data_IF_986566904090
#
_entry.id   IF_986566904090
#
_cell.length_a   1.000
_cell.length_b   1.000
_cell.length_c   1.000
_cell.angle_alpha   90.00
_cell.angle_beta   90.00
_cell.angle_gamma   90.00
#
_symmetry.space_group_name_H-M   'P 1'
#
loop_
_entity.id
_entity.type
_entity.pdbx_description
1 polymer ?
#
# COMPACT_ATOMS: atom_id res chain seq x y z
N UNK A 1 34.89 8.58 15.07
CA UNK A 1 35.44 7.35 15.21
C UNK A 1 35.27 6.58 16.70
N UNK A 2 34.47 5.95 16.01
CA UNK A 2 34.04 4.74 17.13
C UNK A 2 34.54 4.13 17.32
N UNK A 3 35.60 3.91 17.96
CA UNK A 3 36.83 2.64 18.14
C UNK A 3 36.36 1.70 19.48
N UNK A 4 36.73 0.57 18.85
CA UNK A 4 36.22 -0.94 19.37
C UNK A 4 34.17 -0.80 19.92
N UNK A 5 33.41 -1.22 18.82
CA UNK A 5 32.53 -2.22 19.15
C UNK A 5 33.20 -3.97 19.10
N UNK A 6 32.69 -4.55 19.76
CA UNK A 6 32.35 -6.00 19.96
C UNK A 6 33.34 -6.95 19.19
N UNK A 7 34.74 -6.89 19.93
CA UNK A 7 35.51 -7.42 20.04
C UNK A 7 36.13 -8.01 21.23
N UNK A 8 35.13 -8.72 21.75
CA UNK A 8 35.13 -9.14 23.26
C UNK A 8 36.28 -10.13 23.95
N UNK A 9 36.76 -10.80 22.71
CA UNK A 9 37.46 -11.73 22.42
C UNK A 9 38.81 -11.58 21.82
N UNK A 10 39.19 -10.40 21.39
CA UNK A 10 40.05 -10.13 20.65
C UNK A 10 40.13 -8.53 20.36
N UNK A 11 40.36 -7.64 21.82
CA UNK A 11 40.04 -6.23 21.39
C UNK A 11 41.68 -5.44 21.02
N UNK A 12 42.19 -4.76 19.99
CA UNK A 12 42.83 -4.05 19.38
C UNK A 12 43.36 -3.33 20.57
N UNK A 13 42.91 -3.37 21.67
CA UNK A 13 43.21 -2.56 22.48
C UNK A 13 44.26 -3.27 23.77
N UNK A 14 43.94 -4.59 23.58
CA UNK A 14 44.58 -5.33 24.42
C UNK A 14 44.18 -5.60 26.09
N UNK A 15 43.01 -4.54 26.32
CA UNK A 15 42.06 -4.59 27.28
C UNK A 15 41.26 -5.66 27.83
N UNK A 16 41.60 -6.46 28.63
CA UNK A 16 41.04 -7.53 28.99
C UNK A 16 39.98 -7.32 30.06
N UNK A 17 38.82 -7.93 30.06
CA UNK A 17 37.94 -7.50 31.17
C UNK A 17 37.62 -8.99 31.78
N UNK A 18 37.61 -9.09 32.90
CA UNK A 18 37.92 -10.23 33.94
C UNK A 18 37.40 -9.76 34.95
N UNK A 19 35.94 -9.58 35.49
CA UNK A 19 35.33 -8.90 36.97
C UNK A 19 35.52 -9.87 38.13
N UNK A 20 35.58 -11.20 37.55
CA UNK A 20 36.14 -12.34 38.49
C UNK A 20 37.57 -12.48 39.13
N UNK A 21 37.96 -11.96 38.50
CA UNK A 21 39.75 -12.00 38.74
C UNK A 21 40.15 -13.64 38.45
N UNK A 22 39.54 -14.48 37.84
CA UNK A 22 39.78 -15.98 37.76
C UNK A 22 40.68 -16.46 36.43
N UNK A 23 41.46 -15.31 35.40
CA UNK A 23 41.64 -15.66 34.44
C UNK A 23 40.98 -15.84 33.16
N UNK A 24 39.66 -16.03 33.44
CA UNK A 24 38.82 -15.92 31.97
C UNK A 24 39.15 -14.87 31.64
N UNK A 25 38.33 -14.82 30.10
CA UNK A 25 37.74 -13.34 29.54
C UNK A 25 36.75 -13.70 29.84
N UNK A 26 35.73 -12.56 29.58
CA UNK A 26 34.31 -12.73 29.70
C UNK A 26 34.16 -12.57 27.90
N UNK A 27 33.85 -13.39 26.92
CA UNK A 27 33.67 -13.49 25.91
C UNK A 27 32.49 -12.66 25.66
N UNK A 28 32.15 -12.69 24.28
CA UNK A 28 31.44 -11.67 23.73
C UNK A 28 30.05 -12.27 24.15
N UNK A 29 28.85 -11.08 24.41
CA UNK A 29 27.76 -11.36 25.04
C UNK A 29 26.60 -10.71 23.88
N UNK A 30 27.15 -11.14 22.90
CA UNK A 30 26.17 -10.75 21.79
C UNK A 30 26.75 -8.70 20.99
N UNK A 31 25.69 -8.82 20.35
CA UNK A 31 25.69 -7.38 19.92
C UNK A 31 24.16 -6.43 20.69
N UNK A 32 24.20 -5.47 21.44
CA UNK A 32 23.71 -4.83 21.96
C UNK A 32 22.71 -3.89 21.45
N UNK A 33 21.97 -3.89 20.65
CA UNK A 33 21.04 -3.07 20.28
C UNK A 33 20.56 -2.24 21.25
N UNK A 34 21.35 -0.55 20.94
CA UNK A 34 20.49 0.46 21.90
C UNK A 34 19.38 0.97 21.14
N UNK A 35 17.96 1.22 21.40
CA UNK A 35 17.38 1.78 21.17
C UNK A 35 16.33 2.35 22.63
N UNK A 36 15.52 3.02 22.39
CA UNK A 36 15.02 3.95 23.27
C UNK A 36 14.02 2.71 24.32
N UNK A 37 13.40 2.19 23.95
CA UNK A 37 12.33 1.24 24.50
C UNK A 37 11.70 0.59 23.57
N UNK A 38 11.60 -1.12 23.76
CA UNK A 38 11.24 -2.34 23.23
C UNK A 38 9.78 -1.76 22.24
N UNK A 39 8.85 -0.95 22.40
CA UNK A 39 7.87 -0.48 21.92
C UNK A 39 8.53 0.58 20.65
N UNK A 40 9.05 1.65 21.13
CA UNK A 40 9.03 2.61 19.77
C UNK A 40 10.29 2.49 19.19
N UNK A 41 11.44 1.57 19.61
CA UNK A 41 12.72 1.06 18.47
C UNK A 41 13.15 2.57 18.42
N UNK A 42 13.73 3.67 18.82
CA UNK A 42 14.18 4.44 18.25
C UNK A 42 15.64 4.50 18.51
N UNK A 43 16.21 4.90 17.41
CA UNK A 43 17.75 5.54 17.65
C UNK A 43 18.41 6.96 18.03
N UNK A 44 19.56 7.18 18.34
CA UNK A 44 19.79 8.27 19.19
C UNK A 44 19.15 9.82 17.51
N UNK A 45 18.89 9.22 16.41
CA UNK A 45 18.70 10.31 15.89
C UNK A 45 17.45 10.76 15.56
N UNK A 46 16.73 9.34 15.62
CA UNK A 46 15.07 9.29 15.38
C UNK A 46 14.89 10.51 17.04
N UNK A 47 15.16 10.31 17.85
CA UNK A 47 15.29 11.45 19.24
C UNK A 47 15.15 12.91 19.34
N UNK A 48 15.52 13.68 17.69
CA UNK A 48 16.13 14.56 17.29
C UNK A 48 17.25 15.35 18.10
N UNK A 49 18.05 14.84 19.18
CA UNK A 49 18.91 15.17 19.70
C UNK A 49 20.39 15.61 18.70
N UNK A 50 20.39 15.50 17.16
CA UNK A 50 21.21 15.83 16.43
C UNK A 50 21.86 14.76 15.87
N UNK A 51 23.50 14.85 16.02
CA UNK A 51 24.28 13.43 15.16
C UNK A 51 23.90 12.45 16.29
N UNK A 52 24.02 11.26 15.47
CA UNK A 52 23.03 9.89 16.00
C UNK A 52 22.93 8.89 14.75
N UNK A 53 22.74 7.59 15.45
CA UNK A 53 22.24 6.61 14.19
C UNK A 53 20.86 6.82 14.10
N UNK A 54 20.34 6.16 12.73
CA UNK A 54 19.33 6.24 12.72
C UNK A 54 18.25 5.13 11.98
N UNK A 55 17.38 4.45 12.96
CA UNK A 55 16.56 3.65 11.35
C UNK A 55 15.79 4.25 10.87
N UNK A 56 15.94 3.97 9.10
CA UNK A 56 15.42 4.31 8.26
C UNK A 56 14.60 3.61 7.27
N UNK A 57 13.56 3.80 7.10
CA UNK A 57 13.25 2.80 6.21
C UNK A 57 13.17 3.19 4.78
N UNK A 58 13.61 2.18 4.39
CA UNK A 58 14.28 2.74 2.79
C UNK A 58 12.61 3.09 2.34
N UNK A 59 12.63 4.41 1.72
CA UNK A 59 11.68 4.98 0.81
C UNK A 59 12.00 4.16 -0.23
N UNK A 60 10.16 4.18 -1.30
CA UNK A 60 9.98 3.75 -2.66
C UNK A 60 10.16 4.70 -3.33
N UNK A 61 10.02 6.29 -2.46
CA UNK A 61 10.28 7.18 -3.05
C UNK A 61 11.42 7.57 -4.28
N UNK A 62 11.28 7.90 -5.99
CA UNK A 62 11.89 8.14 -6.34
C UNK A 62 11.40 10.12 -6.86
N UNK A 63 12.52 10.27 -7.92
CA UNK A 63 12.53 12.33 -7.84
C UNK A 63 11.75 12.56 -8.70
N UNK A 64 11.70 11.78 -9.93
CA UNK A 64 10.91 11.72 -11.43
C UNK A 64 9.98 10.89 -11.44
N UNK A 65 9.01 10.19 -10.41
CA UNK A 65 8.15 8.66 -10.76
C UNK A 65 7.01 9.34 -11.35
N UNK A 66 6.28 8.30 -12.32
CA UNK A 66 4.74 9.38 -12.71
C UNK A 66 4.40 9.44 -11.95
N UNK A 67 3.68 8.65 -10.55
CA UNK A 67 3.18 8.47 -9.69
C UNK A 67 3.36 9.15 -8.43
N UNK A 68 2.48 10.50 -8.04
CA UNK A 68 2.94 11.05 -7.03
C UNK A 68 1.77 10.96 -5.97
N UNK A 69 2.23 11.39 -4.63
CA UNK A 69 1.19 11.84 -3.44
C UNK A 69 1.18 13.10 -3.20
N UNK A 70 0.09 14.01 -3.82
CA UNK A 70 0.14 15.72 -3.57
C UNK A 70 0.25 15.76 -2.34
N UNK A 71 -0.06 15.18 -1.11
CA UNK A 71 0.22 15.48 0.32
C UNK A 71 1.60 15.93 0.42
N UNK A 72 2.60 15.24 0.08
CA UNK A 72 3.95 15.43 0.73
C UNK A 72 4.87 15.36 -0.48
N UNK A 73 4.56 15.37 -1.47
CA UNK A 73 5.28 15.66 -2.74
C UNK A 73 6.23 14.57 -3.19
N UNK A 74 6.17 13.04 -2.89
CA UNK A 74 7.44 12.02 -2.97
C UNK A 74 6.33 11.67 -4.37
N UNK A 75 7.52 11.21 -5.52
CA UNK A 75 7.30 10.58 -6.50
C UNK A 75 7.43 9.28 -6.52
N UNK A 76 6.85 7.78 -7.09
CA UNK A 76 7.25 6.39 -6.61
C UNK A 76 7.02 6.41 -8.89
N UNK A 77 7.72 5.29 -8.79
CA UNK A 77 7.54 4.98 -10.32
C UNK A 77 6.45 3.71 -10.06
N UNK A 78 5.95 2.94 -9.58
CA UNK A 78 4.41 2.33 -8.59
C UNK A 78 3.92 2.72 -8.01
N UNK A 79 2.18 2.56 -8.62
CA UNK A 79 1.20 2.90 -7.91
C UNK A 79 1.51 2.42 -6.45
N UNK A 80 1.58 1.22 -6.46
CA UNK A 80 1.61 -0.20 -5.33
C UNK A 80 2.47 1.04 -3.98
N UNK A 81 3.67 1.18 -4.57
CA UNK A 81 4.35 1.71 -3.60
C UNK A 81 4.35 3.59 -2.97
N UNK A 82 3.51 4.32 -4.03
CA UNK A 82 3.02 4.95 -3.23
C UNK A 82 1.45 4.99 -2.69
N UNK A 83 0.51 3.91 -2.54
CA UNK A 83 -0.55 3.55 -2.31
C UNK A 83 0.31 2.93 -0.42
N UNK A 84 1.04 1.96 -0.89
CA UNK A 84 1.50 1.48 0.87
C UNK A 84 2.10 2.77 1.36
N UNK A 85 3.18 3.70 1.44
CA UNK A 85 3.67 5.24 1.61
C UNK A 85 2.45 5.70 2.23
N UNK A 86 1.47 5.94 1.77
CA UNK A 86 -0.04 7.27 1.78
C UNK A 86 -0.28 6.74 3.22
N UNK A 87 -0.96 7.58 3.69
CA UNK A 87 -1.77 8.03 4.93
C UNK A 87 -3.47 7.56 4.44
N UNK A 88 -4.18 7.91 5.47
CA UNK A 88 -5.57 7.84 5.01
C UNK A 88 -5.53 9.50 4.76
N UNK A 89 -6.71 10.26 3.96
CA UNK A 89 -6.85 11.38 3.38
C UNK A 89 -5.60 12.01 2.24
N UNK A 90 -4.76 10.71 2.15
CA UNK A 90 -3.86 11.69 0.77
C UNK A 90 -4.56 11.41 -0.41
N UNK A 91 -3.91 12.03 -1.25
CA UNK A 91 -4.45 12.35 -2.75
C UNK A 91 -3.03 12.09 -3.82
N UNK A 92 -2.92 10.50 -4.14
CA UNK A 92 -2.07 10.15 -5.13
C UNK A 92 -2.69 10.31 -6.82
N UNK A 93 -1.91 10.95 -7.63
CA UNK A 93 -2.30 11.14 -8.90
C UNK A 93 -0.91 10.39 -9.72
N UNK A 94 -1.71 9.82 -10.61
CA UNK A 94 -1.22 8.94 -11.45
C UNK A 94 -0.87 9.40 -13.09
N UNK A 95 0.26 9.17 -13.33
CA UNK A 95 0.57 9.92 -15.10
C UNK A 95 0.01 8.70 -15.87
N UNK A 96 0.11 9.16 -16.96
CA UNK A 96 -0.23 8.17 -18.41
C UNK A 96 0.47 7.10 -18.30
N UNK A 97 0.15 5.70 -18.42
CA UNK A 97 1.17 4.53 -18.42
C UNK A 97 0.48 3.16 -18.19
N UNK A 98 1.18 2.49 -18.42
CA UNK A 98 0.67 0.80 -17.97
C UNK A 98 1.93 0.26 -16.84
N UNK A 99 0.54 -0.03 -16.25
CA UNK A 99 0.99 -0.39 -14.54
C UNK A 99 1.17 -2.11 -14.24
N UNK A 100 1.70 -2.57 -14.83
CA UNK A 100 1.61 -4.01 -14.75
C UNK A 100 1.39 -4.81 -12.93
N UNK A 101 0.43 -4.25 -12.24
CA UNK A 101 0.81 -4.48 -10.70
C UNK A 101 -0.83 -4.87 -10.44
N UNK A 102 -0.88 -5.19 -8.96
CA UNK A 102 -2.11 -5.21 -8.14
C UNK A 102 -1.94 -4.07 -7.44
N UNK A 103 -3.23 -3.68 -7.16
CA UNK A 103 -3.37 -2.77 -6.08
C UNK A 103 -4.23 -2.74 -4.99
N UNK A 104 -3.70 -3.04 -3.48
CA UNK A 104 -4.56 -3.10 -2.53
C UNK A 104 -4.98 -1.89 -1.47
N UNK A 105 -5.62 -0.99 -1.30
CA UNK A 105 -6.09 -0.12 -0.34
C UNK A 105 -5.65 0.17 0.90
N UNK A 106 -5.78 -1.60 1.56
CA UNK A 106 -5.22 -2.00 3.09
C UNK A 106 -6.08 -1.35 3.94
N UNK A 107 -6.99 -0.62 3.52
CA UNK A 107 -7.94 -0.06 4.83
C UNK A 107 -7.61 1.19 4.56
N UNK A 108 -6.95 2.27 3.88
CA UNK A 108 -6.75 3.11 3.70
C UNK A 108 -7.64 3.89 2.69
N UNK A 109 -8.59 5.26 3.62
CA UNK A 109 -9.31 5.49 2.92
C UNK A 109 -8.23 6.82 2.58
N UNK A 110 -7.73 6.72 0.60
CA UNK A 110 -7.11 7.64 0.20
C UNK A 110 -7.74 7.68 -1.19
N UNK A 111 -7.46 8.58 -1.80
CA UNK A 111 -8.04 9.62 -3.38
C UNK A 111 -6.89 9.05 -4.36
N UNK A 112 -6.65 7.97 -4.89
CA UNK A 112 -6.19 7.37 -6.37
C UNK A 112 -6.86 7.70 -7.50
N UNK A 113 -6.12 8.79 -8.15
CA UNK A 113 -6.80 9.20 -10.13
C UNK A 113 -5.51 9.04 -10.69
N UNK A 114 -6.30 9.14 -11.93
CA UNK A 114 -5.14 9.67 -13.24
C UNK A 114 -4.98 11.31 -12.96
N UNK A 115 -3.92 11.36 -14.03
CA UNK A 115 -3.81 12.94 -14.03
C UNK A 115 -5.54 14.01 -14.15
N UNK A 116 -5.83 13.51 -14.99
CA UNK A 116 -6.98 14.02 -15.15
C UNK A 116 -8.74 12.76 -15.48
N UNK A 117 -9.25 12.25 -14.36
CA UNK A 117 -10.28 11.63 -14.54
C UNK A 117 -11.42 12.14 -15.19
N UNK A 118 -11.21 13.06 -15.90
CA UNK A 118 -12.56 13.70 -16.75
C UNK A 118 -12.07 13.38 -18.36
N UNK A 119 -11.34 13.02 -18.73
CA UNK A 119 -10.63 13.18 -19.98
C UNK A 119 -10.60 11.36 -20.24
N UNK A 120 -11.62 11.10 -21.04
CA UNK A 120 -11.37 10.00 -21.88
C UNK A 120 -10.04 9.57 -22.39
N UNK A 121 -9.00 10.58 -23.16
CA UNK A 121 -7.85 10.07 -23.53
C UNK A 121 -7.32 9.43 -21.82
N UNK A 122 -6.78 10.68 -21.25
CA UNK A 122 -6.10 10.51 -19.74
C UNK A 122 -6.45 9.02 -19.03
N UNK A 123 -7.95 8.81 -19.30
CA UNK A 123 -8.51 7.33 -18.38
C UNK A 123 -7.90 6.30 -19.33
N UNK A 124 -7.94 6.67 -21.02
CA UNK A 124 -7.99 5.19 -21.66
C UNK A 124 -6.17 5.08 -21.78
N UNK A 125 -5.66 6.02 -21.45
CA UNK A 125 -3.85 5.80 -21.45
C UNK A 125 -3.06 5.57 -19.89
N UNK A 126 -4.00 5.52 -19.01
CA UNK A 126 -3.98 5.51 -17.28
C UNK A 126 -4.33 3.89 -16.84
N UNK A 127 -3.17 2.91 -17.47
CA UNK A 127 -4.15 1.94 -17.18
C UNK A 127 -3.39 0.80 -16.28
N UNK A 128 -4.02 0.33 -15.48
CA UNK A 128 -4.04 -0.95 -14.71
C UNK A 128 -4.03 -2.27 -15.01
N UNK A 129 -3.27 -2.77 -15.65
CA UNK A 129 -2.90 -4.16 -16.37
C UNK A 129 -2.52 -5.29 -14.95
N UNK A 130 -3.87 -5.66 -14.20
CA UNK A 130 -3.78 -6.55 -13.42
C UNK A 130 -3.50 -7.76 -13.75
N UNK A 131 -3.33 -8.72 -12.66
CA UNK A 131 -2.82 -10.26 -12.61
C UNK A 131 -4.45 -10.81 -12.14
N UNK A 132 -4.35 -10.77 -10.99
CA UNK A 132 -5.12 -11.61 -9.95
C UNK A 132 -6.42 -10.89 -9.75
N UNK A 133 -6.08 -10.14 -8.63
CA UNK A 133 -7.10 -9.03 -8.51
C UNK A 133 -6.18 -7.82 -9.04
N UNK A 134 -6.94 -6.40 -10.02
CA UNK A 134 -6.70 -5.43 -9.89
C UNK A 134 -6.12 -4.40 -9.33
N UNK A 135 -7.56 -4.12 -8.51
CA UNK A 135 -8.00 -3.56 -7.53
C UNK A 135 -8.55 -3.78 -6.42
N UNK A 136 -7.85 -4.02 -4.80
CA UNK A 136 -8.59 -4.33 -4.07
C UNK A 136 -8.81 -3.51 -2.85
N UNK A 137 -10.30 -3.40 -2.70
CA UNK A 137 -10.77 -3.00 -1.18
C UNK A 137 -11.14 -3.80 -0.04
N UNK A 138 -10.69 -3.79 0.59
CA UNK A 138 -10.60 -4.99 2.15
C UNK A 138 -10.39 -4.72 3.41
N UNK A 139 -10.45 -3.69 3.59
CA UNK A 139 -9.70 -3.23 5.05
C UNK A 139 -10.72 -2.60 5.47
N UNK A 140 -12.11 -2.44 5.12
CA UNK A 140 -13.06 -1.06 5.54
C UNK A 140 -12.85 0.18 5.01
N UNK A 141 -12.71 0.02 4.24
CA UNK A 141 -12.37 1.28 3.19
C UNK A 141 -13.87 2.02 2.87
N UNK A 142 -14.03 3.27 3.31
CA UNK A 142 -15.88 3.68 2.92
C UNK A 142 -15.60 4.55 2.09
N UNK A 143 -16.71 5.64 1.25
CA UNK A 143 -16.82 6.40 0.50
C UNK A 143 -15.66 7.23 0.07
N UNK A 144 -15.25 7.69 1.03
CA UNK A 144 -13.60 8.42 1.15
C UNK A 144 -12.97 7.75 0.53
N UNK A 145 -12.73 6.65 0.35
CA UNK A 145 -11.88 6.00 -0.18
C UNK A 145 -12.17 6.15 -1.77
N UNK A 146 -11.55 6.76 -2.72
CA UNK A 146 -11.90 7.18 -4.65
C UNK A 146 -10.69 6.53 -4.85
N UNK A 147 -11.59 5.96 -6.36
CA UNK A 147 -10.66 5.57 -7.18
C UNK A 147 -11.09 5.67 -8.78
N UNK A 148 -10.48 6.85 -9.08
CA UNK A 148 -10.41 7.67 -10.54
C UNK A 148 -10.27 7.51 -11.53
N UNK A 149 -10.56 7.59 -12.97
CA UNK A 149 -10.01 7.82 -13.88
C UNK A 149 -9.08 6.61 -14.72
N UNK A 150 -9.04 5.62 -14.33
CA UNK A 150 -8.44 4.53 -14.62
C UNK A 150 -9.05 3.54 -15.90
N UNK A 151 -8.01 2.48 -16.74
CA UNK A 151 -8.82 1.66 -17.28
C UNK A 151 -7.76 0.54 -16.69
N UNK A 152 -8.78 -0.26 -16.33
CA UNK A 152 -8.35 -1.98 -15.04
C UNK A 152 -8.84 -3.18 -16.22
N UNK A 153 -7.87 -3.18 -16.27
CA UNK A 153 -7.52 -5.11 -17.24
C UNK A 153 -6.38 -5.67 -17.21
N UNK A 154 -7.17 -6.99 -17.35
CA UNK A 154 -5.94 -8.15 -17.36
C UNK A 154 -6.10 -9.11 -16.21
N UNK A 155 -7.17 -9.05 -15.48
CA UNK A 155 -7.04 -9.76 -14.01
C UNK A 155 -8.42 -10.53 -14.22
N UNK A 156 -8.20 -11.64 -13.46
CA UNK A 156 -8.94 -12.49 -12.92
C UNK A 156 -10.49 -11.65 -12.23
N UNK A 157 -10.14 -10.57 -11.94
CA UNK A 157 -11.25 -9.84 -11.32
C UNK A 157 -10.99 -8.14 -11.63
N UNK A 158 -11.46 -7.45 -12.15
CA UNK A 158 -10.77 -6.38 -12.00
C UNK A 158 -10.49 -5.72 -10.93
N UNK A 159 -12.40 -5.18 -10.01
CA UNK A 159 -12.48 -4.37 -8.73
C UNK A 159 -13.04 -6.04 -8.13
N UNK A 160 -12.22 -6.21 -6.48
CA UNK A 160 -12.74 -6.99 -5.53
C UNK A 160 -12.51 -5.35 -4.44
N UNK A 161 -14.16 -6.22 -3.76
CA UNK A 161 -14.69 -4.98 -2.63
C UNK A 161 -14.76 -6.22 -1.39
N UNK A 162 -14.82 -6.17 -0.37
CA UNK A 162 -15.18 -6.95 0.62
C UNK A 162 -15.25 -5.97 2.14
N UNK A 163 -16.45 -5.72 2.24
CA UNK A 163 -16.59 -5.41 3.63
C UNK A 163 -16.06 -4.08 3.33
N UNK A 164 -16.31 -3.52 2.45
CA UNK A 164 -15.53 -2.16 1.85
C UNK A 164 -17.07 -1.35 0.89
N UNK A 165 -17.08 -0.26 0.94
CA UNK A 165 -18.04 1.02 0.00
C UNK A 165 -17.26 2.16 -0.32
N UNK A 166 -16.53 1.73 -1.20
CA UNK A 166 -15.50 2.96 -1.74
C UNK A 166 -16.40 3.58 -3.18
N UNK A 167 -15.90 4.77 -3.45
CA UNK A 167 -16.43 5.31 -4.69
C UNK A 167 -15.64 5.15 -5.37
N UNK A 168 -16.12 4.77 -6.60
CA UNK A 168 -15.50 4.34 -7.95
C UNK A 168 -15.67 5.26 -8.96
N UNK A 169 -15.24 6.14 -9.86
CA UNK A 169 -15.41 7.11 -11.00
C UNK A 169 -15.27 6.62 -12.03
N UNK A 170 -15.51 7.15 -13.30
CA UNK A 170 -14.47 7.45 -14.31
C UNK A 170 -14.12 6.29 -14.88
N UNK A 171 -14.37 5.14 -14.78
CA UNK A 171 -13.03 3.49 -14.92
C UNK A 171 -13.53 3.37 -15.99
N UNK A 172 -12.54 2.50 -16.87
CA UNK A 172 -13.20 1.50 -17.60
C UNK A 172 -12.59 0.30 -17.16
N UNK A 173 -13.70 -0.58 -16.92
CA UNK A 173 -13.39 -1.95 -16.46
C UNK A 173 -13.38 -2.84 -17.51
N UNK A 174 -12.31 -3.34 -18.23
CA UNK A 174 -12.41 -4.21 -19.44
C UNK A 174 -11.82 -5.18 -18.99
N UNK A 175 -12.01 -6.58 -20.44
CA UNK A 175 -10.71 -7.43 -20.54
C UNK A 175 -10.31 -8.37 -19.88
N UNK A 176 -10.78 -8.44 -18.60
CA UNK A 176 -10.96 -9.08 -17.21
C UNK A 176 -11.16 -10.76 -17.28
N UNK A 177 -10.73 -11.24 -16.91
CA UNK A 177 -10.74 -12.92 -17.03
C UNK A 177 -11.84 -13.52 -16.18
N UNK A 178 -12.51 -12.48 -15.07
CA UNK A 178 -13.59 -12.77 -14.24
C UNK A 178 -14.67 -11.89 -14.63
N UNK A 179 -15.01 -11.32 -13.33
CA UNK A 179 -16.38 -10.53 -12.94
C UNK A 179 -15.33 -8.72 -13.34
N UNK A 180 -16.13 -7.98 -13.82
CA UNK A 180 -15.57 -6.47 -13.74
C UNK A 180 -15.11 -5.84 -12.12
N UNK A 181 -16.36 -6.02 -11.51
CA UNK A 181 -17.07 -5.89 -9.92
C UNK A 181 -17.47 -6.77 -9.10
N UNK A 182 -16.24 -6.87 -8.50
CA UNK A 182 -16.81 -8.37 -7.40
C UNK A 182 -16.77 -8.22 -6.31
N UNK A 183 -18.34 -8.04 -5.47
CA UNK A 183 -18.80 -7.70 -4.18
C UNK A 183 -18.66 -8.78 -3.39
N UNK A 184 -18.56 -9.01 -1.48
CA UNK A 184 -18.55 -9.65 -0.48
C UNK A 184 -18.82 -9.13 1.20
N UNK A 185 -19.34 -9.79 1.37
CA UNK A 185 -19.49 -9.44 2.99
C UNK A 185 -19.93 -7.81 3.09
N UNK A 186 -21.34 -7.43 2.48
CA UNK A 186 -21.92 -6.53 2.88
C UNK A 186 -20.97 -4.91 2.43
N UNK A 187 -20.29 -5.17 0.90
CA UNK A 187 -19.58 -4.33 0.40
C UNK A 187 -21.06 -3.08 -0.55
N UNK A 188 -20.68 -2.38 -0.57
CA UNK A 188 -21.80 -1.25 -0.62
C UNK A 188 -21.12 -0.09 -1.68
N UNK A 189 -20.11 0.01 -2.76
CA UNK A 189 -19.54 0.76 -3.46
C UNK A 189 -20.76 1.47 -4.12
N UNK A 190 -20.12 3.09 -4.58
CA UNK A 190 -20.71 4.09 -5.00
C UNK A 190 -19.70 3.74 -6.69
N UNK A 191 -20.66 3.82 -7.63
CA UNK A 191 -20.08 3.56 -9.25
C UNK A 191 -20.64 4.73 -10.08
N UNK A 192 -19.76 5.59 -10.12
CA UNK A 192 -20.25 6.61 -10.93
C UNK A 192 -19.59 6.70 -12.41
N UNK A 193 -19.98 7.14 -13.59
CA UNK A 193 -19.79 6.98 -14.90
C UNK A 193 -18.46 5.66 -15.51
N UNK A 194 -19.02 4.76 -15.00
CA UNK A 194 -17.81 3.72 -15.41
C UNK A 194 -18.50 2.98 -16.62
N UNK A 195 -17.60 2.32 -17.17
CA UNK A 195 -17.84 1.58 -18.29
C UNK A 195 -17.63 -0.07 -18.07
N UNK A 196 -18.09 -1.09 -17.72
CA UNK A 196 -18.06 -2.46 -17.31
C UNK A 196 -18.34 -2.85 -18.42
N UNK A 197 -17.57 -3.63 -19.21
CA UNK A 197 -17.72 -4.12 -20.62
C UNK A 197 -16.56 -5.05 -20.62
N UNK A 198 -16.66 -6.30 -21.31
CA UNK A 198 -15.58 -7.01 -22.48
C UNK A 198 -14.96 -7.77 -21.30
N UNK A 199 -15.72 -8.12 -19.99
CA UNK A 199 -15.19 -8.75 -19.06
C UNK A 199 -15.79 -10.27 -19.21
N UNK A 200 -15.09 -11.31 -19.01
CA UNK A 200 -15.12 -12.45 -19.27
C UNK A 200 -16.17 -13.23 -18.18
N UNK A 201 -16.38 -12.71 -17.48
CA UNK A 201 -17.27 -13.39 -16.38
C UNK A 201 -18.22 -11.69 -16.25
N UNK A 202 -19.32 -12.27 -15.10
CA UNK A 202 -20.31 -11.09 -15.10
C UNK A 202 -19.63 -9.30 -15.07
N UNK A 203 -20.43 -8.50 -15.25
CA UNK A 203 -20.31 -6.80 -15.29
C UNK A 203 -19.82 -6.52 -13.65
N UNK A 204 -20.97 -6.71 -12.70
CA UNK A 204 -20.72 -6.98 -11.50
C UNK A 204 -21.42 -8.04 -10.86
N UNK A 205 -20.34 -8.60 -10.25
CA UNK A 205 -20.80 -9.85 -9.39
C UNK A 205 -21.08 -9.79 -7.60
N UNK A 206 -22.11 -10.09 -7.03
CA UNK A 206 -22.68 -9.82 -5.80
C UNK A 206 -22.90 -11.35 -5.39
N UNK A 207 -21.75 -11.60 -4.20
CA UNK A 207 -22.07 -12.42 -3.17
C UNK A 207 -22.83 -12.05 -2.18
N UNK A 208 -23.93 -13.34 -1.85
CA UNK A 208 -24.41 -13.51 -0.53
C UNK A 208 -23.54 -14.03 0.22
N UNK A 209 -23.14 -13.65 1.77
CA UNK A 209 -22.58 -14.05 2.56
C UNK A 209 -23.91 -14.30 4.01
N UNK A 210 -24.30 -15.96 3.93
CA UNK A 210 -24.59 -16.34 5.10
C UNK A 210 -23.34 -16.91 6.03
N UNK A 211 -23.69 -16.10 7.61
CA UNK A 211 -23.14 -16.29 8.14
C UNK A 211 -23.91 -16.60 9.90
N UNK A 212 -23.95 -18.06 10.04
CA UNK A 212 -25.17 -18.36 11.15
C UNK A 212 -26.68 -18.13 10.66
N UNK A 213 -27.42 -16.99 11.56
CA UNK A 213 -28.67 -16.63 11.61
C UNK A 213 -28.82 -15.70 10.41
N UNK A 214 -27.48 -14.71 10.15
CA UNK A 214 -27.29 -13.29 9.64
C UNK A 214 -27.17 -13.59 7.75
N UNK A 215 -27.58 -13.12 7.24
CA UNK A 215 -27.06 -12.56 6.10
C UNK A 215 -27.15 -11.19 5.56
N UNK A 216 -25.77 -11.29 5.10
CA UNK A 216 -25.13 -9.85 4.21
C UNK A 216 -25.33 -10.23 2.92
N UNK A 217 -26.01 -8.65 2.50
CA UNK A 217 -26.10 -8.15 1.14
C UNK A 217 -25.27 -7.50 0.50
N UNK A 218 -24.80 -7.18 -0.55
CA UNK A 218 -24.15 -5.97 -1.04
C UNK A 218 -25.27 -5.25 -1.98
N UNK A 219 -24.70 -4.17 -1.87
CA UNK A 219 -25.55 -3.04 -2.81
C UNK A 219 -24.97 -1.73 -3.47
N UNK A 220 -24.42 -2.38 -5.20
CA UNK A 220 -24.05 -1.32 -5.49
C UNK A 220 -25.34 0.00 -5.39
N UNK A 221 -25.02 1.20 -5.48
CA UNK A 221 -25.38 2.56 -6.18
C UNK A 221 -24.55 2.95 -7.61
N UNK A 222 -25.20 3.01 -8.53
CA UNK A 222 -25.08 3.29 -9.94
C UNK A 222 -25.19 4.33 -10.51
N UNK A 223 -24.32 5.38 -10.86
CA UNK A 223 -24.95 6.53 -11.48
C UNK A 223 -24.01 6.65 -12.92
N UNK A 224 -24.72 7.30 -13.93
CA UNK A 224 -23.95 7.46 -15.23
C UNK A 224 -24.28 8.95 -15.29
#
# INVERSE_FOLDING_TARGET
>A
YMHEAALADNPPSGTVYDPEGDGTRLASLGVHEHWNNPVDRQYSRNLGTGNGIELVVPSFANVDGPVQNLTDGKRYDYIRHAVNEAGPGDHIIVGQGIYPENINFNGKNLTLSSTDPNDPNVVAATVIDGGNQAVTFAGGEDANCVLAGFTITGANNGIHCSDASPTISNCNITENAGAGIKLYNSSNPIIINCGITTNAGSGIEMWKQAQGRRVLYNYATITN
#
